data_IF_851599901216
#
_entry.id   IF_851599901216
#
_cell.length_a   1.000
_cell.length_b   1.000
_cell.length_c   1.000
_cell.angle_alpha   90.00
_cell.angle_beta   90.00
_cell.angle_gamma   90.00
#
_symmetry.space_group_name_H-M   'P 1'
#
loop_
_entity.id
_entity.type
_entity.pdbx_description
1 polymer ?
#
# COMPACT_ATOMS: atom_id res chain seq x y z
N UNK A 1 13.69 -0.52 2.71
CA UNK A 1 12.62 -0.91 1.52
C UNK A 1 12.60 -1.88 1.09
N UNK A 2 13.93 -2.27 0.21
CA UNK A 2 13.64 -3.73 -0.68
C UNK A 2 13.84 -4.95 0.52
N UNK A 3 12.85 -5.36 -0.08
CA UNK A 3 12.82 -6.78 0.62
C UNK A 3 14.27 -7.62 0.15
N UNK A 4 14.49 -8.48 1.31
CA UNK A 4 15.74 -9.31 1.56
C UNK A 4 15.51 -10.09 0.89
N UNK A 5 16.39 -11.35 0.29
CA UNK A 5 16.40 -12.62 -0.37
C UNK A 5 15.19 -13.72 1.01
N UNK A 6 15.47 -13.59 1.55
CA UNK A 6 14.51 -14.56 2.57
C UNK A 6 13.41 -14.42 2.83
N UNK A 7 13.04 -12.94 3.02
CA UNK A 7 11.95 -12.57 3.16
C UNK A 7 10.65 -12.74 1.49
N UNK A 8 11.71 -12.42 0.31
CA UNK A 8 11.05 -12.38 -0.45
C UNK A 8 11.31 -13.97 -0.88
N UNK A 9 11.86 -14.65 -0.69
CA UNK A 9 11.40 -16.11 -0.82
C UNK A 9 9.68 -16.80 -0.01
N UNK A 10 10.21 -16.38 1.20
CA UNK A 10 9.25 -16.31 2.24
C UNK A 10 8.01 -16.42 1.42
N UNK A 11 7.59 -14.97 1.08
CA UNK A 11 6.23 -14.40 0.54
C UNK A 11 6.06 -15.19 -0.70
N UNK A 12 7.01 -15.40 -1.91
CA UNK A 12 6.79 -16.44 -3.29
C UNK A 12 6.07 -18.27 -2.57
N UNK A 13 6.79 -18.73 -1.67
CA UNK A 13 6.45 -19.66 -0.86
C UNK A 13 5.36 -19.68 -0.33
N UNK A 14 4.94 -19.09 0.36
CA UNK A 14 3.57 -18.49 0.90
C UNK A 14 2.37 -18.62 -0.06
N UNK A 15 2.63 -17.75 -1.20
CA UNK A 15 1.67 -17.57 -2.36
C UNK A 15 1.18 -18.73 -2.81
N UNK A 16 2.23 -19.48 -2.71
CA UNK A 16 2.32 -20.57 -3.98
C UNK A 16 1.67 -21.42 -2.71
N UNK A 17 1.58 -22.10 -1.97
CA UNK A 17 1.15 -22.73 -0.80
C UNK A 17 -0.30 -22.27 -0.24
N UNK A 18 -0.81 -21.27 -0.08
CA UNK A 18 -2.07 -20.78 -0.08
C UNK A 18 -2.66 -21.20 -1.33
N UNK A 19 -2.50 -20.77 -2.49
CA UNK A 19 -2.86 -21.13 -4.21
C UNK A 19 -3.15 -22.21 -4.31
N UNK A 20 -2.53 -23.77 -3.60
CA UNK A 20 -2.15 -25.03 -4.32
C UNK A 20 -3.92 -24.83 -3.19
N UNK A 21 -4.08 -24.10 -2.03
CA UNK A 21 -5.09 -24.77 -1.26
C UNK A 21 -6.27 -23.91 -1.62
N UNK A 22 -6.30 -23.20 -2.34
CA UNK A 22 -7.67 -22.64 -3.05
C UNK A 22 -8.06 -21.22 -2.43
N UNK A 23 -6.68 -20.62 -1.94
CA UNK A 23 -6.61 -19.18 -0.97
C UNK A 23 -5.84 -18.16 -2.22
N UNK A 24 -6.53 -17.17 -2.40
CA UNK A 24 -6.15 -16.35 -3.24
C UNK A 24 -5.61 -14.82 -3.18
N UNK A 25 -4.83 -14.90 -1.81
CA UNK A 25 -4.28 -13.96 -1.60
C UNK A 25 -2.41 -14.42 -1.40
N UNK A 26 -1.90 -13.85 -2.53
CA UNK A 26 -0.56 -13.59 -2.22
C UNK A 26 0.37 -12.02 -1.94
N UNK A 27 0.63 -11.92 -2.15
CA UNK A 27 1.71 -10.73 -2.28
C UNK A 27 1.18 -9.77 -3.55
N UNK A 28 1.47 -8.54 -3.56
CA UNK A 28 0.57 -7.74 -4.76
C UNK A 28 1.49 -6.66 -5.42
N UNK A 29 2.35 -7.52 -6.68
CA UNK A 29 3.52 -6.81 -7.43
C UNK A 29 2.83 -5.92 -8.21
N UNK A 30 3.16 -4.14 -8.31
CA UNK A 30 2.72 -3.44 -9.10
C UNK A 30 3.96 -3.17 -9.71
N UNK A 31 3.83 -2.10 -10.56
CA UNK A 31 4.32 -1.24 -11.94
C UNK A 31 3.51 0.22 -11.60
N UNK A 32 4.51 0.79 -12.17
CA UNK A 32 3.90 2.27 -12.75
C UNK A 32 2.58 2.37 -13.31
N UNK A 33 2.46 1.09 -14.27
CA UNK A 33 1.23 0.86 -15.23
C UNK A 33 -0.08 0.06 -14.21
N UNK A 34 0.22 -0.26 -12.99
CA UNK A 34 -0.68 -1.10 -12.82
C UNK A 34 -1.62 -0.11 -11.33
N UNK A 35 -2.79 -0.77 -11.27
CA UNK A 35 -3.64 -0.26 -9.96
C UNK A 35 -2.89 -1.28 -8.93
N UNK A 36 -3.11 -0.38 -7.83
CA UNK A 36 -2.67 -1.39 -6.10
C UNK A 36 -4.02 -1.59 -5.78
N UNK A 37 -3.70 -2.81 -4.86
CA UNK A 37 -4.43 -3.18 -4.06
C UNK A 37 -4.34 -2.03 -2.52
N UNK A 38 -5.69 -2.77 -1.84
CA UNK A 38 -5.89 -1.43 -0.86
C UNK A 38 -4.52 -1.47 0.10
N UNK A 39 -4.34 -0.11 0.87
CA UNK A 39 -3.45 -0.32 1.59
C UNK A 39 -3.72 -0.53 3.30
N UNK A 40 -2.91 -1.43 3.77
CA UNK A 40 -3.98 -1.53 5.32
C UNK A 40 -3.30 -1.08 6.44
N UNK A 41 -3.40 -1.16 7.69
CA UNK A 41 -2.55 -0.78 8.71
C UNK A 41 -1.70 -2.00 9.22
N UNK A 42 -1.75 -2.71 8.50
CA UNK A 42 -0.47 -3.95 9.00
C UNK A 42 0.72 -3.94 7.42
N UNK A 43 0.73 -2.71 6.82
CA UNK A 43 1.20 -2.87 5.73
C UNK A 43 2.78 -2.64 6.35
N UNK A 44 3.29 -1.94 7.29
CA UNK A 44 4.35 -1.95 8.28
C UNK A 44 5.39 -3.32 8.60
N UNK A 45 4.47 -3.97 8.42
CA UNK A 45 4.74 -5.50 9.11
C UNK A 45 6.25 -6.05 7.52
N UNK A 46 5.32 -6.36 6.35
CA UNK A 46 5.96 -7.30 5.28
C UNK A 46 5.66 -5.92 3.77
N UNK A 47 5.10 -4.94 3.81
CA UNK A 47 4.11 -4.73 3.03
C UNK A 47 3.82 -5.50 1.74
N UNK A 48 3.43 -6.60 2.09
CA UNK A 48 2.90 -7.82 0.86
C UNK A 48 2.20 -7.14 0.08
N UNK A 49 0.96 -6.57 0.71
CA UNK A 49 0.03 -6.22 -0.20
C UNK A 49 0.40 -5.45 -1.57
N UNK A 50 1.45 -4.67 -1.16
CA UNK A 50 1.91 -3.43 -2.28
C UNK A 50 2.97 -3.95 -2.27
N UNK A 51 3.64 -4.63 -3.19
CA UNK A 51 5.44 -4.37 -3.46
C UNK A 51 5.49 -4.07 -4.88
N UNK A 52 6.49 -2.96 -5.05
CA UNK A 52 6.49 -1.97 -6.12
C UNK A 52 8.40 -3.10 -6.61
N UNK A 53 7.72 -3.79 -8.08
CA UNK A 53 8.59 -4.74 -8.84
C UNK A 53 10.02 -3.08 -8.96
N UNK A 54 10.85 -3.95 -9.39
CA UNK A 54 12.12 -3.38 -9.54
C UNK A 54 13.30 -3.96 -10.92
N UNK A 55 13.57 -3.45 -11.48
CA UNK A 55 14.27 -3.83 -12.49
C UNK A 55 14.90 -5.10 -12.76
N UNK A 56 15.90 -4.98 -11.30
CA UNK A 56 16.95 -5.71 -11.02
C UNK A 56 17.33 -6.07 -9.56
N UNK A 57 16.50 -7.56 -9.42
CA UNK A 57 16.75 -7.85 -7.95
C UNK A 57 15.11 -7.79 -7.13
N UNK A 58 14.99 -7.82 -5.83
CA UNK A 58 13.49 -8.47 -5.04
C UNK A 58 12.89 -7.02 -5.32
N UNK A 59 11.74 -6.97 -4.95
CA UNK A 59 10.91 -6.51 -5.06
C UNK A 59 11.18 -5.10 -3.26
N UNK A 60 10.71 -3.95 -3.89
CA UNK A 60 10.48 -3.31 -2.32
C UNK A 60 8.89 -2.71 -2.04
N UNK A 61 9.30 -2.68 -1.22
CA UNK A 61 8.02 -1.66 -0.46
C UNK A 61 7.92 -0.52 -0.62
N UNK A 62 6.53 -0.03 -0.46
CA UNK A 62 6.62 1.53 -0.72
C UNK A 62 7.41 2.24 0.17
N UNK A 63 7.42 3.51 -0.01
CA UNK A 63 7.64 4.44 1.09
C UNK A 63 6.78 5.02 1.83
N UNK A 64 7.21 5.93 3.28
CA UNK A 64 5.88 6.36 3.61
C UNK A 64 5.50 7.92 2.59
N UNK A 65 6.50 8.13 1.91
CA UNK A 65 6.02 9.70 1.21
C UNK A 65 4.91 8.94 -0.08
N UNK A 66 5.68 7.50 -0.59
CA UNK A 66 4.81 7.12 -1.86
C UNK A 66 3.27 6.62 -1.27
N UNK A 67 2.85 6.55 0.07
CA UNK A 67 1.75 5.99 0.72
C UNK A 67 1.16 7.02 1.05
N UNK A 68 1.62 8.42 1.50
CA UNK A 68 1.03 9.44 1.26
C UNK A 68 0.35 9.79 0.13
N UNK A 69 1.44 9.91 -1.22
CA UNK A 69 0.87 9.67 -2.53
C UNK A 69 -0.65 9.39 -3.42
N UNK A 70 -0.38 7.87 -2.53
CA UNK A 70 -1.39 6.92 -3.03
C UNK A 70 -2.23 7.34 -2.13
N UNK A 71 -2.45 7.70 -1.14
CA UNK A 71 -3.61 8.10 -0.45
C UNK A 71 -4.79 9.68 -0.89
N UNK A 72 -3.87 10.33 -1.70
CA UNK A 72 -3.94 11.51 -1.95
C UNK A 72 -3.55 12.59 -1.31
N UNK A 73 -2.85 12.70 0.16
CA UNK A 73 -2.43 13.63 0.23
C UNK A 73 -1.80 15.01 -0.06
N UNK A 74 -1.77 16.33 0.18
CA UNK A 74 -0.91 17.03 -0.23
C UNK A 74 0.54 16.71 -0.71
N UNK A 75 1.56 17.37 -1.20
CA UNK A 75 3.11 17.48 -0.84
C UNK A 75 3.65 17.65 0.30
N UNK A 76 2.70 18.94 0.73
CA UNK A 76 3.04 19.62 1.73
C UNK A 76 2.35 18.91 3.06
N UNK A 77 1.79 17.78 3.21
CA UNK A 77 1.56 17.21 4.50
C UNK A 77 3.10 16.36 5.22
N UNK A 78 3.02 16.63 5.75
CA UNK A 78 4.39 16.48 7.17
C UNK A 78 4.65 15.14 7.04
N UNK A 79 5.41 14.16 7.34
CA UNK A 79 5.12 12.73 8.33
C UNK A 79 5.99 13.11 9.46
N UNK A 80 6.05 13.50 10.62
CA UNK A 80 6.96 13.80 11.86
C UNK A 80 6.72 12.30 12.82
N UNK A 81 6.23 11.42 12.62
CA UNK A 81 6.47 10.35 13.29
C UNK A 81 7.45 8.68 11.93
N UNK A 82 7.54 7.91 12.80
CA UNK A 82 8.58 6.57 12.76
C UNK A 82 7.93 6.26 11.30
N UNK A 83 8.70 5.67 10.22
CA UNK A 83 8.08 4.86 9.42
C UNK A 83 6.90 3.87 9.19
N UNK A 84 7.16 3.00 10.80
CA UNK A 84 5.86 2.14 11.02
C UNK A 84 4.80 2.68 11.42
N UNK A 85 4.99 3.97 12.35
CA UNK A 85 3.48 4.73 12.58
C UNK A 85 3.20 5.69 11.67
N UNK A 86 3.85 6.41 10.50
CA UNK A 86 3.35 6.19 9.13
C UNK A 86 2.77 5.67 7.84
N UNK A 87 2.90 3.52 8.16
CA UNK A 87 2.11 3.15 7.83
C UNK A 87 0.98 2.70 8.28
N UNK A 88 1.16 2.64 9.60
CA UNK A 88 -0.25 2.22 10.08
C UNK A 88 -1.13 3.53 10.26
N UNK A 89 -0.90 5.04 10.23
CA UNK A 89 -1.67 5.93 10.23
C UNK A 89 -1.97 5.87 8.51
N UNK A 90 -1.45 5.81 7.38
CA UNK A 90 -1.91 5.69 6.08
C UNK A 90 -2.58 4.81 5.99
N UNK A 91 -2.47 3.70 6.13
CA UNK A 91 -3.23 2.11 6.37
C UNK A 91 -4.89 2.35 7.07
N UNK A 92 -5.09 3.14 8.08
CA UNK A 92 -6.51 3.27 8.46
C UNK A 92 -7.08 4.92 8.21
N UNK A 93 -6.19 5.80 7.06
CA UNK A 93 -6.80 6.14 6.56
C UNK A 93 -7.50 6.31 5.34
N UNK A 94 -8.29 7.69 5.22
CA UNK A 94 -9.10 8.00 3.93
C UNK A 94 -8.41 7.93 2.68
N UNK A 95 -8.61 7.55 1.20
CA UNK A 95 -8.43 8.63 0.52
C UNK A 95 -8.95 9.50 0.29
N UNK A 96 -8.33 10.26 0.04
CA UNK A 96 -8.46 12.17 0.25
C UNK A 96 -9.61 12.86 -0.66
N UNK A 97 -9.17 12.46 -2.06
CA UNK A 97 -9.86 12.61 -3.38
C UNK A 97 -11.15 12.41 -3.61
N UNK A 98 -11.40 10.73 -2.88
CA UNK A 98 -13.04 9.97 -2.72
C UNK A 98 -13.76 10.60 -2.13
N UNK A 99 -12.55 11.21 -0.25
CA UNK A 99 -13.69 11.65 0.13
C UNK A 99 -13.82 13.12 0.12
N UNK A 100 -13.43 13.87 -0.45
CA UNK A 100 -13.41 14.77 -1.01
C UNK A 100 -15.17 15.59 -1.80
N UNK A 101 -14.70 14.38 -3.08
CA UNK A 101 -15.78 14.04 -4.07
C UNK A 101 -17.30 13.78 -3.40
N UNK A 102 -17.24 12.72 -2.30
CA UNK A 102 -18.16 12.71 -1.20
C UNK A 102 -19.40 13.75 -0.92
N UNK A 103 -17.62 14.54 -0.35
CA UNK A 103 -18.24 15.67 0.87
C UNK A 103 -18.93 16.66 -0.50
N UNK A 104 -18.52 17.04 -1.30
CA UNK A 104 -18.78 17.91 -2.38
C UNK A 104 -20.03 17.79 -2.86
N UNK A 105 -20.33 16.21 -3.31
CA UNK A 105 -21.94 16.21 -3.80
C UNK A 105 -23.13 16.09 -2.35
N UNK A 106 -22.49 15.57 -1.01
CA UNK A 106 -23.33 15.47 -0.32
C UNK A 106 -23.87 17.45 -0.01
N UNK A 107 -22.98 18.28 0.52
CA UNK A 107 -23.03 19.89 0.16
C UNK A 107 -24.11 20.06 -1.14
N UNK A 108 -24.38 19.74 -2.24
CA UNK A 108 -25.18 19.78 -3.09
C UNK A 108 -26.28 19.60 -2.65
N UNK A 109 -26.64 18.48 -2.35
CA UNK A 109 -27.97 18.04 -1.27
C UNK A 109 -28.51 18.56 -0.31
N UNK A 110 -27.84 19.10 0.37
CA UNK A 110 -28.30 20.48 1.65
C UNK A 110 -28.31 21.30 1.09
N UNK A 111 -27.80 22.21 0.17
CA UNK A 111 -27.64 23.71 -0.28
C UNK A 111 -29.44 24.20 -1.42
#
# INVERSE_FOLDING_TARGET
YIHSDKLWSYLQNYAKKHKEKGNGFGYGLVTSRNTSRTLSARYHKDGSEILVKRTNGNPRMLTPNECKALMGFPDKFKIPVSDTQAYRQFGNSIVVPLVKDIAENMLKVFN
#
